data_IF_353805474649
#
_entry.id   IF_353805474649
#
_cell.length_a   1.000
_cell.length_b   1.000
_cell.length_c   1.000
_cell.angle_alpha   90.00
_cell.angle_beta   90.00
_cell.angle_gamma   90.00
#
_symmetry.space_group_name_H-M   'P 1'
#
loop_
_entity.id
_entity.type
_entity.pdbx_description
1 polymer ?
#
# COMPACT_ATOMS: atom_id res chain seq x y z
N UNK A 1 3.02 -4.87 -1.82
CA UNK A 1 3.45 -3.67 -1.02
C UNK A 1 4.79 -4.81 -0.65
N UNK A 2 5.58 -3.56 -0.86
CA UNK A 2 7.39 -3.84 -0.73
C UNK A 2 8.10 -3.82 0.80
N UNK A 3 7.34 -2.84 1.08
CA UNK A 3 7.76 -2.30 3.09
C UNK A 3 6.49 -2.04 4.06
N UNK A 4 6.48 -2.48 4.94
CA UNK A 4 5.64 -1.92 5.81
C UNK A 4 6.38 -1.89 6.71
N UNK A 5 5.86 -0.45 8.04
CA UNK A 5 6.17 -0.34 9.39
C UNK A 5 4.87 -0.12 9.87
N UNK A 6 4.55 -1.30 10.97
CA UNK A 6 3.20 -1.33 11.15
C UNK A 6 3.40 -0.43 12.58
N UNK A 7 4.22 0.48 13.35
CA UNK A 7 4.31 1.09 14.61
C UNK A 7 3.77 2.35 13.83
N UNK A 8 4.10 2.82 12.69
CA UNK A 8 3.90 4.40 11.94
C UNK A 8 2.68 4.19 10.91
N UNK A 9 2.58 2.80 10.55
CA UNK A 9 1.66 2.86 9.16
C UNK A 9 2.26 3.45 7.94
N UNK A 10 3.11 3.32 7.83
CA UNK A 10 3.94 3.92 6.71
C UNK A 10 4.81 2.60 5.51
N UNK A 11 4.93 3.07 4.45
CA UNK A 11 5.41 1.98 3.63
C UNK A 11 5.46 2.38 2.27
N UNK A 12 6.23 1.34 1.83
CA UNK A 12 6.24 1.38 -0.04
C UNK A 12 5.74 -0.18 -0.57
N UNK A 13 4.54 0.49 -2.18
CA UNK A 13 4.06 -0.33 -2.26
C UNK A 13 4.22 0.01 -4.39
N UNK A 14 3.97 -1.01 -4.58
CA UNK A 14 4.63 -0.99 -6.69
C UNK A 14 2.82 -0.76 -7.21
N UNK A 15 2.37 -0.03 -7.72
CA UNK A 15 1.23 -0.12 -8.65
C UNK A 15 1.59 -0.65 -9.64
N UNK A 16 0.20 -1.30 -10.06
CA UNK A 16 0.70 -2.58 -10.89
C UNK A 16 0.71 -1.34 -12.56
N UNK A 17 1.50 -2.39 -13.58
CA UNK A 17 1.89 -2.33 -14.52
C UNK A 17 3.01 -0.65 -14.01
N UNK A 18 3.77 -0.67 -12.67
CA UNK A 18 4.68 0.26 -12.90
C UNK A 18 6.20 -0.30 -11.87
N UNK A 19 7.44 -0.04 -12.49
CA UNK A 19 8.47 -0.64 -11.84
C UNK A 19 8.91 0.31 -10.63
N UNK A 20 8.24 1.26 -10.57
CA UNK A 20 9.00 2.42 -9.21
C UNK A 20 7.55 1.83 -8.13
N UNK A 21 8.72 1.80 -7.06
CA UNK A 21 8.07 2.10 -5.53
C UNK A 21 7.82 3.63 -5.28
N UNK A 22 6.37 3.83 -4.68
CA UNK A 22 5.82 4.83 -4.01
C UNK A 22 5.23 5.28 -2.63
N UNK A 23 5.55 5.94 -2.06
CA UNK A 23 5.06 5.70 -0.45
C UNK A 23 3.99 5.54 -0.35
N UNK A 24 3.69 4.69 0.71
CA UNK A 24 2.19 4.67 1.31
C UNK A 24 1.90 5.22 2.64
N UNK A 25 0.61 5.55 3.33
CA UNK A 25 0.34 5.95 4.45
C UNK A 25 -0.83 5.70 4.59
N UNK A 26 -1.55 5.36 5.94
CA UNK A 26 -3.01 5.53 5.78
C UNK A 26 -3.63 7.07 6.43
N UNK A 27 -4.71 7.35 5.49
CA UNK A 27 -5.30 8.66 5.62
C UNK A 27 -5.45 8.77 6.87
N UNK A 28 -6.21 8.31 7.79
CA UNK A 28 -6.54 8.46 8.87
C UNK A 28 -5.66 8.17 10.35
N UNK A 29 -4.51 7.82 10.00
CA UNK A 29 -3.33 7.73 10.59
C UNK A 29 -3.38 6.02 10.96
N UNK A 30 -2.21 5.68 11.80
CA UNK A 30 -2.07 4.32 12.19
C UNK A 30 -2.81 3.73 13.13
N UNK A 31 -3.38 4.69 14.31
CA UNK A 31 -4.15 4.71 15.37
C UNK A 31 -5.63 3.94 15.11
N UNK A 32 -6.02 4.57 14.07
CA UNK A 32 -7.52 4.89 13.51
C UNK A 32 -8.09 3.64 12.69
N UNK A 33 -6.60 2.83 12.03
CA UNK A 33 -6.78 2.18 11.09
C UNK A 33 -7.34 0.60 11.01
N UNK A 34 -8.55 0.40 10.91
CA UNK A 34 -9.16 -1.25 11.38
C UNK A 34 -7.92 -2.30 11.19
N UNK A 35 -8.29 -3.00 11.98
CA UNK A 35 -7.18 -3.84 12.25
C UNK A 35 -6.92 -4.96 10.91
N UNK A 36 -8.55 -5.14 10.53
CA UNK A 36 -7.88 -6.25 9.25
C UNK A 36 -7.76 -5.53 7.50
N UNK A 37 -7.66 -4.20 7.67
CA UNK A 37 -6.36 -3.39 6.64
C UNK A 37 -5.22 -3.42 7.20
N UNK A 38 -5.15 -3.44 8.53
CA UNK A 38 -3.64 -3.87 8.83
C UNK A 38 -2.70 -5.42 8.60
N UNK A 39 -3.80 -6.30 8.65
CA UNK A 39 -4.01 -7.58 8.76
C UNK A 39 -3.39 -7.66 6.99
N UNK A 40 -4.25 -7.34 6.28
CA UNK A 40 -4.27 -7.36 4.64
C UNK A 40 -2.99 -6.90 4.26
N UNK A 41 -2.72 -5.42 4.52
CA UNK A 41 -1.53 -5.15 3.93
C UNK A 41 -0.16 -5.58 4.27
N UNK A 42 -0.06 -6.49 5.82
CA UNK A 42 1.27 -7.14 6.30
C UNK A 42 1.31 -8.82 5.56
N UNK A 43 -0.26 -9.43 5.58
CA UNK A 43 -0.29 -10.66 4.41
C UNK A 43 0.30 -10.35 3.08
N UNK A 44 -0.22 -9.45 2.67
CA UNK A 44 0.31 -9.44 1.34
C UNK A 44 2.13 -8.54 1.28
N UNK A 45 2.66 -8.22 2.24
CA UNK A 45 3.79 -8.04 2.54
C UNK A 45 4.98 -9.00 2.13
N UNK A 46 4.01 -10.18 2.99
CA UNK A 46 5.01 -11.37 3.82
C UNK A 46 5.06 -12.09 2.47
N UNK A 47 3.77 -12.77 2.16
CA UNK A 47 3.33 -13.45 0.46
C UNK A 47 4.21 -13.00 -0.87
N UNK A 48 4.30 -11.41 -0.57
CA UNK A 48 5.57 -10.45 -1.80
C UNK A 48 6.62 -10.70 -1.39
N UNK A 49 7.33 -11.08 -0.12
CA UNK A 49 8.90 -11.85 0.46
C UNK A 49 9.33 -12.73 -0.35
N UNK A 50 9.05 -13.65 -0.89
CA UNK A 50 9.45 -14.89 -1.28
C UNK A 50 8.92 -15.23 -2.68
N UNK A 51 7.81 -13.96 -3.37
CA UNK A 51 7.82 -14.12 -4.99
C UNK A 51 8.69 -12.95 -5.74
N UNK A 52 9.00 -13.52 -6.74
CA UNK A 52 9.65 -13.08 -7.80
C UNK A 52 8.71 -11.75 -7.97
N UNK A 53 9.39 -10.69 -8.77
CA UNK A 53 8.33 -9.53 -8.93
C UNK A 53 7.40 -10.04 -10.26
N UNK A 54 7.71 -10.67 -11.06
CA UNK A 54 6.77 -11.37 -11.90
C UNK A 54 5.57 -12.19 -11.65
N UNK A 55 5.29 -12.90 -10.04
CA UNK A 55 4.43 -13.38 -9.67
C UNK A 55 4.03 -12.68 -8.12
N UNK A 56 4.40 -11.21 -8.00
CA UNK A 56 3.67 -10.56 -6.91
C UNK A 56 2.23 -10.28 -7.28
N UNK A 57 1.75 -10.65 -6.07
CA UNK A 57 0.19 -10.64 -5.66
C UNK A 57 -0.03 -9.23 -5.16
N UNK A 58 -0.64 -8.19 -6.04
CA UNK A 58 -1.37 -7.41 -5.96
C UNK A 58 -2.85 -7.14 -5.45
N UNK A 59 -3.36 -6.01 -4.46
CA UNK A 59 -4.44 -5.96 -3.66
C UNK A 59 -4.90 -4.28 -4.08
N UNK A 60 -6.61 -4.63 -4.42
CA UNK A 60 -7.19 -3.36 -4.35
C UNK A 60 -7.77 -2.75 -3.46
N UNK A 61 -6.86 -1.33 -3.53
CA UNK A 61 -7.35 -0.54 -2.19
C UNK A 61 -7.92 0.77 -2.53
N UNK A 62 -8.61 1.55 -1.79
CA UNK A 62 -9.24 3.05 -1.70
C UNK A 62 -7.95 4.03 -1.24
N UNK A 63 -7.83 4.59 -1.99
CA UNK A 63 -6.05 5.41 -2.20
C UNK A 63 -6.30 7.21 -2.39
N UNK A 64 -6.10 8.05 -2.31
CA UNK A 64 -6.14 9.34 -2.29
C UNK A 64 -4.73 9.22 -2.74
N UNK A 65 -4.51 9.98 -4.00
CA UNK A 65 -2.86 10.50 -4.55
C UNK A 65 -2.22 11.60 -3.90
N UNK A 66 -1.35 11.54 -3.43
CA UNK A 66 -0.69 12.78 -3.10
C UNK A 66 -0.17 13.47 -4.42
N UNK A 67 -0.02 14.22 -5.17
CA UNK A 67 0.98 14.67 -6.35
C UNK A 67 1.27 15.62 -6.35
N UNK A 68 2.67 16.18 -6.59
CA UNK A 68 3.25 17.79 -7.31
C UNK A 68 2.63 18.37 -8.26
N UNK A 69 3.05 19.24 -8.30
CA UNK A 69 2.43 20.62 -9.71
C UNK A 69 2.73 19.67 -10.89
N UNK A 70 3.78 19.10 -11.52
CA UNK A 70 3.92 17.92 -12.25
C UNK A 70 3.23 16.99 -12.49
N UNK A 71 1.95 16.91 -11.63
CA UNK A 71 0.73 15.47 -11.42
C UNK A 71 1.76 14.45 -11.33
N UNK A 72 3.37 14.49 -10.39
CA UNK A 72 3.88 13.09 -10.16
C UNK A 72 3.57 13.01 -8.75
N UNK A 73 3.06 11.37 -8.89
CA UNK A 73 2.43 10.73 -7.44
C UNK A 73 4.04 10.69 -6.13
N UNK A 74 4.00 11.46 -4.97
CA UNK A 74 4.47 11.23 -4.13
C UNK A 74 4.10 10.46 -3.16
N UNK A 75 3.35 10.35 -2.97
CA UNK A 75 2.36 9.41 -1.83
C UNK A 75 0.96 8.98 -2.02
N UNK A 76 0.62 7.88 -1.84
CA UNK A 76 -0.81 7.38 -1.41
C UNK A 76 -1.11 7.30 -0.18
N UNK A 77 -2.93 7.71 0.30
CA UNK A 77 -2.79 8.23 1.25
C UNK A 77 -4.13 6.65 1.41
N UNK A 78 -3.85 5.37 2.05
CA UNK A 78 -5.18 3.93 2.21
C UNK A 78 -5.91 4.72 2.71
N UNK A 79 -7.61 4.20 2.84
CA UNK A 79 -8.58 4.79 3.24
C UNK A 79 -9.08 3.67 3.94
N UNK A 80 -9.14 2.62 3.02
CA UNK A 80 -9.92 1.25 2.94
C UNK A 80 -8.95 0.31 1.76
N UNK A 81 -9.83 -0.94 2.08
CA UNK A 81 -9.45 -1.85 0.98
C UNK A 81 -10.39 -2.77 0.09
N UNK A 82 -10.74 -2.43 -1.39
CA UNK A 82 -11.74 -2.93 -1.58
C UNK A 82 -11.74 -4.67 -1.50
N UNK A 83 -13.02 -4.82 -0.72
CA UNK A 83 -12.84 -6.51 -0.88
C UNK A 83 -13.03 -6.84 -2.38
N UNK A 84 -13.27 -7.89 -2.86
CA UNK A 84 -13.88 -8.41 -3.88
C UNK A 84 -14.38 -9.59 -3.22
N UNK A 85 -15.69 -9.46 -3.07
CA UNK A 85 -16.45 -10.60 -2.90
C UNK A 85 -16.76 -11.40 -4.04
#
# INVERSE_FOLDING_TARGET
ITRFNHLTGNGRLIIEGHSNTVAFSFSSGIKLVRVEIKKAVSKNLDQNTVLNEDCWLFMRVNAKKLTLRNQKIVKLLISGIVDEQ
#
